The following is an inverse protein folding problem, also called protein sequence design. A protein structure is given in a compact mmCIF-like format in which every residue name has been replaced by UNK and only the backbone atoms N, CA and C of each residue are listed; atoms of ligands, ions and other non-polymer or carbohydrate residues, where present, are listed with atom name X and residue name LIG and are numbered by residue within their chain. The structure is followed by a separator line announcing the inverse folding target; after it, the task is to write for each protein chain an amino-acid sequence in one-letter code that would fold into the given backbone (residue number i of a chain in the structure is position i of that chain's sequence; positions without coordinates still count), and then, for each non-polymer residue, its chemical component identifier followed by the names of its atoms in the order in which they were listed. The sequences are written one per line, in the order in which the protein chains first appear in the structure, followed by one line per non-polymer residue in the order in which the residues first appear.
data_IF_847051241991
#
_entry.id   IF_847051241991
#
_cell.length_a   1.000
_cell.length_b   1.000
_cell.length_c   1.000
_cell.angle_alpha   90.00
_cell.angle_beta   90.00
_cell.angle_gamma   90.00
#
_symmetry.space_group_name_H-M   'P 1'
#
loop_
_entity.id
_entity.type
_entity.pdbx_description
1 polymer ?
#
# COMPACT_ATOMS: atom_id res chain seq x y z
N UNK A 1 1.79 19.98 -16.06
CA UNK A 1 1.63 18.34 -16.37
C UNK A 1 1.44 18.05 -15.20
N UNK A 2 0.66 17.01 -15.03
CA UNK A 2 0.25 16.52 -13.89
C UNK A 2 0.58 14.80 -14.21
N UNK A 3 0.98 14.50 -13.09
CA UNK A 3 1.29 12.39 -13.09
C UNK A 3 0.63 12.24 -11.86
N UNK A 4 0.00 11.01 -11.79
CA UNK A 4 -0.65 10.39 -11.38
C UNK A 4 0.33 8.66 -11.21
N UNK A 5 0.50 8.51 -10.08
CA UNK A 5 1.57 7.22 -9.74
C UNK A 5 0.68 6.16 -8.83
N UNK A 6 -0.21 5.45 -9.46
CA UNK A 6 -1.02 4.33 -8.59
C UNK A 6 -0.33 3.48 -8.52
N UNK A 7 -0.04 2.75 -7.26
CA UNK A 7 1.06 1.55 -6.47
C UNK A 7 -0.29 0.58 -6.40
N UNK A 8 -0.56 -0.56 -6.67
CA UNK A 8 -1.41 -1.45 -5.78
C UNK A 8 -0.07 -2.51 -5.49
N UNK A 9 -0.01 -2.71 -3.96
CA UNK A 9 0.36 -3.56 -3.05
C UNK A 9 -0.29 -5.14 -3.73
N UNK A 10 0.45 -6.12 -3.74
CA UNK A 10 0.27 -7.51 -3.78
C UNK A 10 -0.50 -7.71 -4.95
N UNK A 11 -1.25 -6.83 -6.04
CA UNK A 11 -1.77 -7.11 -7.05
C UNK A 11 -1.06 -8.30 -8.13
N UNK A 12 -1.56 -9.32 -8.28
CA UNK A 12 -1.28 -10.03 -9.22
C UNK A 12 -1.49 -9.73 -10.67
N UNK A 13 -0.26 -9.39 -11.21
CA UNK A 13 -0.92 -9.75 -12.59
C UNK A 13 -1.90 -10.59 -13.51
N UNK A 14 -1.17 -11.44 -13.41
CA UNK A 14 -2.56 -12.84 -13.93
C UNK A 14 -3.85 -12.88 -13.16
N UNK A 15 -4.22 -12.32 -12.48
CA UNK A 15 -5.38 -11.88 -12.12
C UNK A 15 -5.98 -10.67 -13.04
N UNK A 16 -5.29 -10.09 -13.62
CA UNK A 16 -6.09 -8.97 -14.91
C UNK A 16 -6.44 -9.20 -15.98
N UNK A 17 -7.27 -8.95 -16.49
CA UNK A 17 -8.13 -9.13 -17.83
C UNK A 17 -6.65 -8.43 -18.85
N UNK A 18 -6.61 -7.60 -18.58
CA UNK A 18 -5.62 -7.19 -19.54
C UNK A 18 -4.35 -7.90 -19.96
N UNK A 19 -4.03 -9.04 -18.75
CA UNK A 19 -3.12 -9.44 -19.13
C UNK A 19 -3.71 -11.27 -19.07
N UNK A 20 -4.67 -11.28 -19.47
CA UNK A 20 -5.59 -12.35 -20.10
C UNK A 20 -6.56 -13.03 -19.27
N UNK A 21 -6.58 -13.22 -17.81
CA UNK A 21 -7.42 -13.67 -17.07
C UNK A 21 -8.69 -13.75 -17.05
N UNK A 22 -9.25 -15.29 -16.86
CA UNK A 22 -10.45 -15.50 -16.69
C UNK A 22 -11.57 -15.95 -15.71
N UNK A 23 -10.56 -15.57 -14.97
CA UNK A 23 -10.51 -15.76 -13.15
C UNK A 23 -11.77 -14.57 -12.92
N UNK A 24 -10.69 -13.51 -12.94
CA UNK A 24 -11.96 -12.59 -12.06
C UNK A 24 -12.08 -11.50 -12.87
N UNK A 25 -13.38 -10.93 -13.01
CA UNK A 25 -13.78 -9.44 -14.01
C UNK A 25 -12.55 -8.40 -13.61
N UNK A 26 -11.81 -7.73 -14.02
CA UNK A 26 -11.43 -6.24 -13.55
C UNK A 26 -11.46 -5.61 -14.89
N UNK A 27 -12.74 -5.11 -15.56
CA UNK A 27 -13.38 -4.05 -16.37
C UNK A 27 -12.23 -2.61 -16.30
N UNK A 28 -12.34 -2.19 -15.67
CA UNK A 28 -11.55 -0.83 -15.49
C UNK A 28 -10.28 -0.94 -15.38
N UNK A 29 -9.48 -1.86 -15.47
CA UNK A 29 -8.03 -2.12 -15.76
C UNK A 29 -8.17 -2.64 -17.06
N UNK A 30 -9.13 -3.10 -17.71
CA UNK A 30 -9.11 -3.33 -19.21
C UNK A 30 -9.43 -1.92 -20.14
N UNK A 31 -10.34 -1.48 -19.62
CA UNK A 31 -10.33 -0.23 -20.20
C UNK A 31 -9.37 0.74 -19.76
N UNK A 32 -8.47 0.76 -19.22
CA UNK A 32 -7.74 1.34 -18.71
C UNK A 32 -5.98 1.17 -19.77
N UNK A 33 -6.12 -0.12 -20.37
CA UNK A 33 -4.78 -1.07 -20.57
C UNK A 33 -4.97 -0.40 -22.08
N UNK A 34 -6.42 -0.25 -22.64
CA UNK A 34 -6.83 -0.19 -24.16
C UNK A 34 -6.35 0.70 -24.13
N UNK A 35 -5.62 2.29 -23.64
CA UNK A 35 -5.95 3.33 -23.65
C UNK A 35 -4.20 4.06 -23.41
N UNK A 36 -3.30 3.37 -22.73
CA UNK A 36 -2.16 2.78 -22.09
C UNK A 36 -1.22 2.21 -22.41
N UNK A 37 -0.03 1.94 -22.15
CA UNK A 37 0.98 1.38 -22.36
C UNK A 37 1.30 -0.08 -21.54
N UNK A 38 0.91 -1.18 -22.03
CA UNK A 38 1.13 -2.16 -21.05
C UNK A 38 2.46 -2.95 -21.20
N UNK A 39 3.30 -3.09 -19.76
CA UNK A 39 4.52 -3.46 -19.89
C UNK A 39 4.31 -5.13 -19.84
N UNK A 40 4.87 -5.85 -20.27
CA UNK A 40 5.13 -6.86 -20.36
C UNK A 40 6.24 -7.88 -19.62
N UNK A 41 6.98 -7.54 -19.70
CA UNK A 41 8.69 -7.23 -18.96
C UNK A 41 9.06 -6.11 -18.26
N UNK A 42 8.14 -5.82 -17.20
CA UNK A 42 9.02 -4.78 -16.11
C UNK A 42 8.62 -6.10 -14.70
N UNK A 43 10.24 -5.76 -14.49
CA UNK A 43 10.82 -6.81 -13.39
C UNK A 43 11.18 -5.81 -12.74
N UNK A 44 10.84 -6.15 -10.89
CA UNK A 44 10.97 -5.44 -9.63
C UNK A 44 12.49 -5.71 -9.48
N UNK A 45 12.86 -5.00 -8.58
CA UNK A 45 14.57 -4.83 -7.98
C UNK A 45 14.41 -5.65 -6.70
N UNK A 46 13.86 -4.88 -5.94
CA UNK A 46 14.05 -5.37 -4.36
C UNK A 46 12.54 -5.92 -4.20
N UNK A 47 12.56 -6.89 -3.09
CA UNK A 47 11.77 -7.25 -1.90
C UNK A 47 11.60 -7.35 -1.05
N UNK A 48 10.57 -7.50 0.25
CA UNK A 48 8.82 -7.30 -0.75
C UNK A 48 8.72 -5.74 -0.37
N UNK A 49 7.98 -5.11 0.31
CA UNK A 49 7.58 -3.79 0.20
C UNK A 49 8.50 -2.41 0.52
N UNK A 50 8.80 -2.57 1.19
CA UNK A 50 9.74 -1.60 1.84
C UNK A 50 11.23 -1.01 0.69
N UNK A 51 11.30 -2.58 0.88
CA UNK A 51 12.63 -2.26 0.18
C UNK A 51 12.24 -1.82 -1.51
N UNK A 52 11.20 -2.64 -2.20
CA UNK A 52 10.97 -1.82 -3.57
C UNK A 52 10.32 -0.21 -3.58
N UNK A 53 9.55 0.13 -2.05
CA UNK A 53 9.23 1.41 -2.03
C UNK A 53 10.13 2.31 -2.61
N UNK A 54 11.41 1.49 -1.43
CA UNK A 54 13.01 2.23 -1.40
C UNK A 54 13.84 2.48 -3.28
N UNK A 55 13.72 0.95 -3.96
CA UNK A 55 14.00 1.48 -5.43
C UNK A 55 13.01 2.47 -6.24
N UNK A 56 11.78 2.19 -5.97
CA UNK A 56 10.68 3.24 -6.36
C UNK A 56 11.44 4.74 -6.40
N UNK A 57 11.34 5.04 -4.88
CA UNK A 57 11.66 6.60 -4.69
C UNK A 57 13.15 6.99 -4.86
N UNK A 58 14.08 6.35 -5.15
CA UNK A 58 15.41 6.71 -5.53
C UNK A 58 16.03 6.20 -6.92
N UNK A 59 15.73 4.94 -7.35
CA UNK A 59 16.28 4.50 -8.36
C UNK A 59 17.37 3.63 -8.02
N UNK A 60 17.82 3.43 -6.84
CA UNK A 60 18.79 2.51 -6.12
C UNK A 60 18.13 1.66 -5.82
N UNK A 61 19.08 0.13 -6.07
CA UNK A 61 18.51 -1.20 -5.62
C UNK A 61 18.80 -1.23 -4.42
N UNK A 62 17.91 -1.79 -3.44
CA UNK A 62 17.58 -1.74 -2.25
C UNK A 62 18.70 -3.03 -1.47
N UNK A 63 18.61 -3.92 -2.61
CA UNK A 63 19.31 -5.26 -2.26
C UNK A 63 20.44 -5.09 -2.36
N UNK A 64 21.10 -3.99 -2.75
CA UNK A 64 22.30 -4.02 -3.12
C UNK A 64 23.22 -3.46 -1.70
N UNK A 65 22.17 -2.49 -0.86
CA UNK A 65 22.49 -1.96 0.58
C UNK A 65 22.08 -2.89 1.56
N UNK A 66 21.28 -3.24 2.19
CA UNK A 66 20.20 -4.03 2.85
C UNK A 66 18.73 -4.21 2.38
N UNK A 67 17.97 -4.88 3.47
CA UNK A 67 17.09 -5.47 3.66
C UNK A 67 16.22 -4.25 3.99
N UNK A 68 14.82 -4.66 4.87
CA UNK A 68 13.98 -3.57 5.24
C UNK A 68 14.53 -2.38 6.25
N UNK A 69 14.13 -0.98 5.44
CA UNK A 69 14.44 -0.12 6.69
C UNK A 69 14.01 1.22 5.82
N UNK A 70 13.91 2.56 6.72
CA UNK A 70 13.65 3.57 6.20
C UNK A 70 14.61 4.31 5.08
N UNK A 71 14.15 5.03 4.35
CA UNK A 71 15.16 6.04 3.19
C UNK A 71 16.37 6.44 4.17
N UNK A 72 17.52 6.27 3.77
CA UNK A 72 18.82 6.82 4.30
C UNK A 72 18.83 8.67 3.80
N UNK A 73 19.67 9.26 5.45
CA UNK A 73 19.65 10.58 4.89
C UNK A 73 20.46 10.98 3.39
N UNK A 74 21.22 10.01 2.89
CA UNK A 74 21.70 10.82 2.01
C UNK A 74 21.04 9.84 0.95
N UNK A 75 20.16 9.23 0.80
CA UNK A 75 19.10 9.09 -0.69
C UNK A 75 18.22 10.04 -1.26
N UNK A 76 18.88 10.46 -2.17
CA UNK A 76 17.45 11.27 -2.92
C UNK A 76 16.13 10.78 -3.52
N UNK A 77 15.51 11.39 -3.23
CA UNK A 77 14.01 10.63 -3.16
C UNK A 77 13.25 11.10 -4.59
N UNK A 78 12.62 10.81 -5.09
CA UNK A 78 12.18 11.69 -6.36
C UNK A 78 10.89 12.99 -5.86
N UNK A 79 10.33 12.66 -4.40
CA UNK A 79 9.37 13.71 -3.85
C UNK A 79 10.09 14.75 -3.39
N UNK A 80 11.34 14.77 -2.88
CA UNK A 80 12.46 16.04 -2.65
C UNK A 80 12.95 16.81 -3.60
N UNK A 81 13.26 15.68 -4.76
CA UNK A 81 14.00 16.23 -6.42
C UNK A 81 12.04 17.23 -7.15
N UNK A 82 11.34 17.01 -6.98
CA UNK A 82 10.05 17.69 -7.02
C UNK A 82 9.91 18.72 -6.39
N UNK A 83 10.67 18.86 -4.76
CA UNK A 83 10.40 19.81 -4.10
C UNK A 83 11.01 20.80 -4.46
N UNK A 84 12.66 20.48 -4.81
CA UNK A 84 13.03 21.55 -4.64
C UNK A 84 13.65 22.07 -6.39
N UNK A 85 12.64 21.58 -6.73
CA UNK A 85 11.62 21.89 -8.55
C UNK A 85 10.61 23.01 -8.15
N UNK A 86 10.33 23.05 -6.98
CA UNK A 86 8.97 23.77 -6.93
C UNK A 86 7.79 23.23 -7.25
N UNK A 87 7.96 21.87 -7.14
CA UNK A 87 6.76 20.96 -7.80
C UNK A 87 6.03 20.49 -6.67
N UNK A 88 4.62 20.56 -6.04
CA UNK A 88 3.84 20.30 -5.45
C UNK A 88 3.76 18.62 -5.39
N UNK A 89 4.00 17.84 -4.55
CA UNK A 89 3.76 16.50 -4.54
C UNK A 89 2.70 15.81 -3.47
N UNK A 90 1.89 15.05 -3.56
CA UNK A 90 0.91 14.91 -2.54
C UNK A 90 0.99 13.05 -2.71
N UNK A 91 0.88 12.72 -1.44
CA UNK A 91 0.90 11.04 -1.02
C UNK A 91 0.07 10.95 -0.40
N UNK A 92 -1.55 10.04 -0.88
CA UNK A 92 -2.16 8.69 0.00
C UNK A 92 -2.01 7.47 -0.35
N UNK A 93 -1.74 7.29 0.58
CA UNK A 93 -1.86 5.67 0.86
C UNK A 93 -2.14 4.58 2.28
N UNK A 94 -2.63 3.68 2.15
CA UNK A 94 -2.99 3.13 3.33
C UNK A 94 -1.81 2.13 4.10
N UNK A 95 -0.73 1.95 3.26
CA UNK A 95 0.54 1.38 3.63
C UNK A 95 1.10 1.28 4.88
N UNK A 96 0.56 0.68 5.94
CA UNK A 96 0.89 1.37 7.10
C UNK A 96 2.62 1.44 7.62
N UNK A 97 3.19 0.54 6.60
CA UNK A 97 5.37 0.42 6.67
C UNK A 97 5.64 2.00 6.74
N UNK A 98 5.02 2.83 6.24
CA UNK A 98 5.37 4.22 6.39
C UNK A 98 5.57 4.91 7.67
N UNK A 99 4.20 4.24 8.49
CA UNK A 99 4.43 5.23 9.60
C UNK A 99 4.96 4.69 10.77
N UNK A 100 4.94 3.01 10.93
CA UNK A 100 5.99 2.21 11.39
C UNK A 100 7.45 2.48 12.24
N UNK A 101 7.70 1.92 13.04
CA UNK A 101 8.97 2.35 13.59
C UNK A 101 10.06 1.78 12.55
N UNK A 102 11.26 1.92 12.13
CA UNK A 102 11.64 1.50 10.64
C UNK A 102 11.47 2.26 9.43
N UNK A 103 10.15 2.50 9.54
CA UNK A 103 9.57 3.17 8.07
C UNK A 103 9.40 4.77 7.75
N UNK A 104 9.56 5.69 8.68
CA UNK A 104 8.86 6.46 9.24
C UNK A 104 9.78 7.92 8.29
N UNK A 105 10.29 7.55 7.02
CA UNK A 105 10.96 8.44 5.68
C UNK A 105 10.49 8.02 4.82
N UNK A 106 9.58 7.84 4.71
CA UNK A 106 9.08 8.16 3.38
C UNK A 106 8.10 9.16 2.90
N UNK A 107 7.00 8.92 3.43
CA UNK A 107 5.75 10.05 3.62
C UNK A 107 6.24 11.34 3.52
N UNK A 108 7.28 11.51 4.70
CA UNK A 108 7.37 13.03 5.16
C UNK A 108 8.29 13.87 3.98
N UNK A 109 9.05 12.90 2.78
CA UNK A 109 9.63 13.21 1.65
C UNK A 109 8.40 13.77 0.76
N UNK A 110 7.23 13.90 0.89
CA UNK A 110 6.49 14.66 0.01
C UNK A 110 5.64 15.89 0.47
N UNK A 111 5.41 16.60 -0.26
CA UNK A 111 4.81 17.86 0.12
C UNK A 111 3.56 17.69 1.31
N UNK A 112 2.70 17.21 1.04
CA UNK A 112 1.48 16.76 2.09
C UNK A 112 1.48 15.25 1.62
N UNK A 113 0.55 14.68 2.65
CA UNK A 113 0.01 13.27 2.70
C UNK A 113 -0.99 13.22 3.24
N UNK A 114 -1.57 12.18 3.06
CA UNK A 114 -2.58 11.43 3.99
C UNK A 114 -2.48 10.12 4.11
N UNK A 115 -2.87 9.41 5.38
CA UNK A 115 -3.00 7.68 5.87
C UNK A 115 -3.96 7.51 5.79
N UNK A 116 -4.32 6.49 4.68
CA UNK A 116 -5.77 5.97 5.07
C UNK A 116 -5.55 4.55 5.84
N UNK A 117 -6.35 4.68 7.17
CA UNK A 117 -6.17 4.09 8.55
C UNK A 117 -6.51 2.66 8.13
N UNK A 118 -5.91 1.37 8.80
CA UNK A 118 -7.11 0.08 8.93
C UNK A 118 -6.43 -1.17 7.52
N UNK A 119 -5.20 -0.84 7.47
CA UNK A 119 -4.73 -2.13 6.06
C UNK A 119 -3.39 -2.67 6.67
N UNK A 120 -2.97 -3.91 6.07
CA UNK A 120 -1.59 -4.01 6.75
C UNK A 120 -0.76 -4.09 8.25
N UNK A 121 -1.89 -4.52 9.07
CA UNK A 121 -1.97 -4.83 10.58
C UNK A 121 -2.04 -3.64 11.27
N UNK A 122 -2.30 -2.35 10.48
CA UNK A 122 -2.36 -0.85 11.18
C UNK A 122 -3.25 -1.27 12.64
N UNK A 123 -2.32 -1.14 13.60
CA UNK A 123 -3.19 -0.85 15.38
C UNK A 123 -3.99 0.16 15.35
N UNK A 124 -5.13 0.32 14.30
CA UNK A 124 -6.20 1.21 14.24
C UNK A 124 -6.90 1.41 15.01
N UNK A 125 -7.52 0.12 15.26
CA UNK A 125 -8.94 0.02 16.06
C UNK A 125 -8.74 -0.64 17.88
N UNK A 126 -9.22 0.11 18.57
CA UNK A 126 -9.24 -0.71 20.08
C UNK A 126 -10.52 -1.63 20.26
N UNK A 127 -10.27 -3.08 20.16
CA UNK A 127 -11.73 -3.94 20.67
C UNK A 127 -10.74 -4.07 22.32
N UNK A 128 -11.39 -4.03 23.03
CA UNK A 128 -10.24 -4.64 23.91
C UNK A 128 -11.11 -6.13 24.66
N UNK A 129 -11.89 -6.77 24.47
CA UNK A 129 -12.81 -7.58 24.65
C UNK A 129 -13.30 -8.12 22.81
N UNK A 130 -12.35 -8.73 22.38
CA UNK A 130 -12.89 -8.99 20.88
C UNK A 130 -14.30 -10.28 20.82
N UNK A 131 -15.08 -10.07 20.28
CA UNK A 131 -15.78 -11.33 19.58
C UNK A 131 -15.49 -12.44 19.52
N UNK A 132 -14.77 -13.71 20.04
CA UNK A 132 -14.09 -14.41 19.45
C UNK A 132 -14.59 -15.78 18.98
N UNK A 133 -15.79 -16.24 19.98
CA UNK A 133 -16.36 -17.08 19.62
C UNK A 133 -17.50 -16.92 18.67
N UNK A 134 -17.43 -15.54 17.61
CA UNK A 134 -18.06 -15.46 16.15
C UNK A 134 -16.87 -15.21 15.65
N UNK A 135 -15.37 -14.43 15.65
CA UNK A 135 -14.48 -14.71 14.45
C UNK A 135 -14.04 -15.57 14.20
N UNK A 136 -13.40 -16.31 15.24
CA UNK A 136 -13.20 -17.86 15.17
C UNK A 136 -14.11 -18.91 14.15
N UNK A 137 -15.57 -18.72 13.93
CA UNK A 137 -16.43 -19.49 13.05
C UNK A 137 -16.43 -18.54 11.60
N UNK A 138 -15.69 -17.10 11.29
CA UNK A 138 -16.09 -16.78 10.16
C UNK A 138 -14.72 -16.90 9.58
N UNK A 139 -13.54 -16.98 10.30
CA UNK A 139 -11.94 -16.49 9.65
C UNK A 139 -11.34 -18.66 9.81
N UNK A 140 -10.47 -18.55 8.62
CA UNK A 140 -9.51 -19.68 9.59
C UNK A 140 -8.39 -19.68 10.27
N UNK A 141 -7.95 -20.66 11.27
CA UNK A 141 -7.35 -20.39 11.94
C UNK A 141 -5.51 -19.79 12.05
N UNK A 142 -5.26 -19.87 10.81
CA UNK A 142 -3.95 -18.96 9.99
C UNK A 142 -4.27 -17.68 10.02
N UNK A 143 -5.52 -17.26 9.83
CA UNK A 143 -5.91 -15.64 9.46
C UNK A 143 -6.05 -14.58 10.84
N UNK A 144 -5.97 -15.42 11.80
CA UNK A 144 -6.25 -14.38 13.29
C UNK A 144 -5.07 -14.59 14.04
N UNK A 145 -4.80 -14.23 15.33
CA UNK A 145 -4.40 -14.88 16.62
C UNK A 145 -4.58 -13.65 17.72
N UNK A 146 -5.09 -14.42 18.82
CA UNK A 146 -5.74 -13.75 19.86
C UNK A 146 -4.71 -12.94 20.80
N UNK A 147 -3.68 -13.02 20.59
CA UNK A 147 -2.74 -12.43 20.89
C UNK A 147 -2.83 -10.91 20.43
N UNK A 148 -2.80 -9.84 21.37
CA UNK A 148 -2.59 -8.31 20.84
C UNK A 148 -1.70 -8.30 19.89
N UNK A 149 -0.45 -8.34 20.53
CA UNK A 149 1.34 -8.73 20.09
C UNK A 149 1.43 -9.24 18.49
N UNK A 150 0.55 -10.13 18.30
CA UNK A 150 0.53 -10.64 16.84
C UNK A 150 0.37 -9.61 16.02
N UNK A 151 0.62 -10.08 15.08
CA UNK A 151 0.54 -9.55 13.60
C UNK A 151 -1.05 -9.40 13.00
N UNK A 152 -1.55 -10.72 13.22
CA UNK A 152 -3.20 -11.09 12.99
C UNK A 152 -3.54 -11.05 13.51
N UNK A 153 -3.56 -10.33 14.81
CA UNK A 153 -4.29 -9.63 15.45
C UNK A 153 -5.13 -8.18 14.76
N UNK A 154 -4.67 -6.80 14.63
CA UNK A 154 -5.05 -6.20 13.77
C UNK A 154 -5.80 -6.41 12.87
N UNK A 155 -5.43 -7.26 12.00
CA UNK A 155 -6.09 -7.84 10.44
C UNK A 155 -7.81 -8.05 10.91
N UNK A 156 -7.59 -8.87 11.63
CA UNK A 156 -9.13 -9.05 12.46
C UNK A 156 -9.65 -8.06 12.64
N UNK A 157 -9.26 -7.15 13.92
CA UNK A 157 -9.69 -6.20 14.52
C UNK A 157 -10.42 -5.19 13.37
N UNK A 158 -9.49 -4.76 12.46
CA UNK A 158 -9.89 -3.75 12.15
C UNK A 158 -11.08 -3.89 11.03
N UNK A 159 -11.39 -5.23 10.44
CA UNK A 159 -12.13 -6.03 9.33
C UNK A 159 -13.58 -5.42 10.38
N UNK A 160 -13.90 -5.59 11.62
CA UNK A 160 -15.16 -5.34 12.17
C UNK A 160 -16.01 -3.96 11.73
N UNK A 161 -14.57 -2.76 11.32
CA UNK A 161 -14.73 -1.70 11.20
C UNK A 161 -15.04 -1.55 9.51
N UNK A 162 -14.91 -2.13 8.24
CA UNK A 162 -14.54 -2.47 7.57
C UNK A 162 -16.32 -3.33 6.94
N UNK A 163 -17.30 -2.36 6.41
CA UNK A 163 -18.66 -2.88 6.55
C UNK A 163 -19.50 -2.81 5.46
N UNK A 164 -18.70 -1.81 4.83
CA UNK A 164 -19.25 -1.58 2.69
C UNK A 164 -18.18 -1.58 2.63
N UNK A 165 -17.96 -1.44 0.78
CA UNK A 165 -17.00 -0.90 -0.03
C UNK A 165 -16.13 0.06 -0.16
N UNK A 166 -17.43 1.33 0.36
CA UNK A 166 -16.71 2.39 0.66
C UNK A 166 -15.74 2.89 1.87
N UNK A 167 -15.97 1.46 2.71
CA UNK A 167 -14.60 1.35 3.59
C UNK A 167 -13.68 0.95 3.85
N UNK A 168 -13.34 0.27 2.71
CA UNK A 168 -12.12 0.03 2.14
C UNK A 168 -10.93 0.81 1.81
N UNK A 169 -10.02 0.78 2.22
CA UNK A 169 -8.97 1.60 2.75
C UNK A 169 -8.48 2.10 1.13
N UNK A 170 -8.54 1.02 -0.09
CA UNK A 170 -8.22 1.18 -1.41
C UNK A 170 -9.24 2.02 -1.74
N UNK A 171 -10.41 1.97 -1.67
CA UNK A 171 -11.78 2.83 -1.95
C UNK A 171 -11.28 4.18 -1.58
N UNK A 172 -11.08 4.39 -0.47
CA UNK A 172 -10.76 5.87 -0.07
C UNK A 172 -9.65 6.44 -0.27
N UNK A 173 -8.41 5.88 -0.65
CA UNK A 173 -7.37 6.08 -1.08
C UNK A 173 -7.77 6.58 -2.71
N UNK A 174 -8.42 6.11 -3.86
CA UNK A 174 -8.67 6.56 -4.34
C UNK A 174 -9.62 7.79 -4.40
N UNK A 175 -10.41 7.63 -3.48
CA UNK A 175 -11.61 8.97 -3.21
C UNK A 175 -10.59 10.38 -3.16
N UNK A 176 -9.41 10.26 -2.04
CA UNK A 176 -8.55 11.22 -1.68
C UNK A 176 -8.03 11.77 -2.82
N UNK A 177 -7.16 10.53 -3.75
CA UNK A 177 -6.32 11.21 -4.82
C UNK A 177 -6.94 11.67 -5.89
N UNK A 178 -8.52 11.78 -5.98
CA UNK A 178 -9.45 12.30 -6.77
C UNK A 178 -9.71 13.86 -6.17
N UNK A 179 -9.83 13.68 -5.23
CA UNK A 179 -9.96 15.31 -4.65
C UNK A 179 -8.95 16.27 -4.91
N UNK A 180 -7.64 15.47 -4.82
CA UNK A 180 -6.37 16.26 -5.07
C UNK A 180 -6.49 16.58 -6.82
#
# INVERSE_FOLDING_TARGET
MKLVFALFDSLNRLSLESYGSQSIKTPNFKRLSERCVTFDKHFVGSLPCMPARRDMQTGRLNFLHRSWGPLEPFDNSFPEILHDADIYSHLVSDHYHYWEDGGLTYHNRYTTYEFIRGQERDPWKAIVEPPWDRLKKMYHEKQYSEIPRSLYYHDIINREYIKKEEDFCSVKCFDEGLDF
#
